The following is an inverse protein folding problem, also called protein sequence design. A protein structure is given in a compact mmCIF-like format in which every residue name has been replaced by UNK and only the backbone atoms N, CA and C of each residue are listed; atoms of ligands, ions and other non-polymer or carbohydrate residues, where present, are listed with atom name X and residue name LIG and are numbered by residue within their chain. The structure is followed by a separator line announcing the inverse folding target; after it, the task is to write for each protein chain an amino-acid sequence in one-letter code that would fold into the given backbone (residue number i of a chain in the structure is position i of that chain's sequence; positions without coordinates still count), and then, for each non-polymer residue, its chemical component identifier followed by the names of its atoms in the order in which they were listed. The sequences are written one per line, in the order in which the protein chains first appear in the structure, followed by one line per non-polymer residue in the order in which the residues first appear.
data_IF_944002132613
#
_entry.id   IF_944002132613
#
_cell.length_a   1.000
_cell.length_b   1.000
_cell.length_c   1.000
_cell.angle_alpha   90.00
_cell.angle_beta   90.00
_cell.angle_gamma   90.00
#
_symmetry.space_group_name_H-M   'P 1'
#
loop_
_entity.id
_entity.type
_entity.pdbx_description
1 polymer ?
#
# COMPACT_ATOMS: atom_id res chain seq x y z
N UNK A 1 9.97 0.60 18.79
CA UNK A 1 8.92 0.74 18.85
C UNK A 1 8.08 2.10 17.96
N UNK A 2 9.13 2.71 18.43
CA UNK A 2 9.09 4.21 17.98
C UNK A 2 9.10 3.98 16.04
N UNK A 3 9.83 3.56 15.67
CA UNK A 3 10.10 3.37 14.39
C UNK A 3 9.07 2.60 13.17
N UNK A 4 8.36 1.97 13.84
CA UNK A 4 7.44 1.12 12.89
C UNK A 4 5.91 2.00 12.93
N UNK A 5 5.52 2.71 14.33
CA UNK A 5 5.03 3.48 14.20
C UNK A 5 4.87 5.20 12.94
N UNK A 6 5.88 5.69 12.85
CA UNK A 6 6.75 6.66 11.73
C UNK A 6 6.30 6.33 10.83
N UNK A 7 6.77 4.80 10.49
CA UNK A 7 6.56 4.16 9.06
C UNK A 7 5.06 4.28 8.76
N UNK A 8 4.19 3.53 9.47
CA UNK A 8 2.24 3.39 9.31
C UNK A 8 2.22 4.92 8.72
N UNK A 9 2.20 5.99 9.53
CA UNK A 9 1.89 7.49 9.56
C UNK A 9 2.55 7.61 8.15
N UNK A 10 3.43 7.29 7.96
CA UNK A 10 4.31 7.95 6.32
C UNK A 10 3.00 6.96 5.28
N UNK A 11 2.60 5.71 5.94
CA UNK A 11 2.15 4.90 4.87
C UNK A 11 0.85 5.81 4.74
N UNK A 12 0.38 6.04 5.69
CA UNK A 12 -1.34 6.52 5.92
C UNK A 12 -1.61 7.67 5.24
N UNK A 13 -0.33 8.63 5.42
CA UNK A 13 0.02 10.09 4.83
C UNK A 13 -0.16 9.52 3.15
N UNK A 14 0.93 8.52 2.69
CA UNK A 14 0.68 8.62 1.13
C UNK A 14 -0.65 8.61 0.92
N UNK A 15 -1.45 7.10 1.01
CA UNK A 15 -2.67 6.14 1.23
C UNK A 15 -3.49 7.86 0.86
N UNK A 16 -4.04 8.63 2.14
CA UNK A 16 -4.53 9.38 2.14
C UNK A 16 -4.54 10.92 0.67
N UNK A 17 -2.98 11.60 0.70
CA UNK A 17 -2.71 12.19 -0.06
C UNK A 17 -2.18 11.82 -1.76
N UNK A 18 -3.06 10.40 -1.83
CA UNK A 18 -3.21 10.03 -3.24
C UNK A 18 -3.91 8.74 -3.34
N UNK A 19 -5.67 9.30 -2.51
CA UNK A 19 -6.70 8.45 -2.98
C UNK A 19 -7.43 8.93 -4.12
N UNK A 20 -7.81 8.01 -4.85
CA UNK A 20 -8.32 7.47 -6.17
C UNK A 20 -6.86 8.02 -7.42
N UNK A 21 -5.73 7.62 -7.17
CA UNK A 21 -4.98 8.45 -7.88
C UNK A 21 -4.10 6.93 -8.33
N UNK A 22 -4.48 6.91 -10.18
CA UNK A 22 -3.95 5.80 -10.59
C UNK A 22 -2.57 5.72 -10.81
N UNK A 23 -1.55 4.70 -10.59
CA UNK A 23 0.25 4.89 -10.49
C UNK A 23 0.29 3.88 -11.52
N UNK A 24 1.32 3.64 -12.03
CA UNK A 24 2.16 2.71 -12.52
C UNK A 24 3.36 2.51 -11.94
N UNK A 25 3.38 1.01 -11.49
CA UNK A 25 4.24 0.35 -11.00
C UNK A 25 5.28 0.01 -11.48
N UNK A 26 6.85 0.47 -11.74
CA UNK A 26 7.67 0.59 -12.46
C UNK A 26 8.97 -0.48 -11.61
N UNK A 27 8.53 -1.53 -10.43
CA UNK A 27 9.74 -2.46 -9.72
C UNK A 27 9.57 -3.60 -10.47
N UNK A 28 11.03 -4.16 -10.38
CA UNK A 28 11.54 -4.75 -11.33
C UNK A 28 10.73 -6.47 -11.04
N UNK A 29 9.50 -6.27 -10.26
CA UNK A 29 8.73 -7.67 -10.19
C UNK A 29 7.28 -7.07 -10.41
N UNK A 30 7.16 -6.04 -11.28
CA UNK A 30 6.26 -5.40 -12.06
C UNK A 30 5.05 -6.79 -12.22
N UNK A 31 5.53 -7.87 -13.23
CA UNK A 31 4.72 -8.72 -13.38
C UNK A 31 3.87 -9.89 -12.14
N UNK A 32 4.52 -9.41 -11.38
CA UNK A 32 3.43 -9.82 -9.35
C UNK A 32 2.76 -9.42 -9.24
N UNK A 33 2.92 -7.41 -9.41
CA UNK A 33 1.97 -6.68 -8.68
C UNK A 33 1.16 -6.20 -9.76
N UNK A 34 1.17 -6.40 -11.18
CA UNK A 34 0.16 -5.78 -12.13
C UNK A 34 1.10 -4.26 -12.46
N UNK A 35 0.10 -3.83 -13.78
CA UNK A 35 1.32 -2.48 -14.40
C UNK A 35 0.64 -1.19 -13.55
N UNK A 36 -0.55 -1.27 -13.87
CA UNK A 36 -2.12 0.02 -12.71
C UNK A 36 -2.05 -0.13 -11.52
N UNK A 37 -1.93 0.32 -10.41
CA UNK A 37 -3.07 0.64 -9.66
C UNK A 37 -2.91 1.73 -8.31
N UNK A 38 -4.11 1.41 -7.50
CA UNK A 38 -4.10 2.56 -6.43
C UNK A 38 -3.41 1.89 -5.19
N UNK A 39 -3.14 3.17 -4.08
CA UNK A 39 -2.27 2.96 -2.93
C UNK A 39 -4.32 3.23 -1.88
N UNK A 40 -4.19 2.13 -0.93
CA UNK A 40 -5.66 2.02 -0.44
C UNK A 40 -5.42 1.36 1.58
N UNK A 41 -5.78 1.80 2.31
CA UNK A 41 -5.78 1.80 3.84
C UNK A 41 -6.49 0.75 3.30
N UNK A 42 -6.20 -0.70 4.69
CA UNK A 42 -6.92 -2.31 4.66
C UNK A 42 -7.28 -1.92 6.04
N UNK A 43 -8.43 -1.64 6.33
CA UNK A 43 -9.37 -2.17 7.70
C UNK A 43 -8.87 -3.72 8.07
N UNK A 44 -8.41 -3.56 9.32
CA UNK A 44 -8.27 -5.10 9.81
C UNK A 44 -9.90 -5.81 9.35
N UNK A 45 -10.33 -6.85 8.59
CA UNK A 45 -11.18 -7.40 8.68
C UNK A 45 -10.75 -8.73 9.36
N UNK A 46 -10.31 -9.24 10.19
CA UNK A 46 -10.07 -9.94 11.36
C UNK A 46 -11.23 -10.26 12.04
N UNK A 47 -11.85 -10.87 11.85
CA UNK A 47 -13.19 -12.29 12.73
C UNK A 47 -12.88 -12.90 13.77
N UNK A 48 -11.77 -13.17 14.10
CA UNK A 48 -10.83 -13.48 14.90
C UNK A 48 -10.09 -13.03 16.41
N UNK A 49 -9.56 -11.42 16.22
CA UNK A 49 -9.37 -10.27 16.85
C UNK A 49 -9.32 -9.28 15.77
N UNK A 50 -8.68 -8.14 16.13
CA UNK A 50 -8.66 -7.07 16.08
C UNK A 50 -6.64 -6.92 16.00
N UNK A 51 -6.19 -7.38 14.91
CA UNK A 51 -4.67 -6.97 15.15
C UNK A 51 -4.76 -5.31 14.85
N UNK A 52 -4.16 -4.71 15.96
CA UNK A 52 -3.58 -3.39 16.16
C UNK A 52 -2.59 -3.21 15.20
N UNK A 53 -2.11 -3.89 13.54
CA UNK A 53 -2.10 -3.35 12.95
C UNK A 53 -2.66 -2.66 11.53
N UNK A 54 -1.95 -1.53 11.25
CA UNK A 54 -3.09 -1.37 9.94
C UNK A 54 -2.12 -1.85 8.84
N UNK A 55 -3.26 -2.54 7.92
CA UNK A 55 -2.57 -2.95 6.43
C UNK A 55 -2.41 -1.74 5.51
N UNK A 56 -2.09 -2.26 4.34
CA UNK A 56 -2.32 -1.45 3.18
C UNK A 56 -2.11 -2.36 2.28
N UNK A 57 -2.45 -1.73 0.82
CA UNK A 57 -2.43 -2.37 -0.12
C UNK A 57 -2.20 -1.66 -1.58
N UNK A 58 -2.01 -2.25 -2.25
CA UNK A 58 -1.75 -1.75 -4.06
C UNK A 58 -2.55 -2.44 -4.59
N UNK A 59 -4.16 -2.10 -4.99
CA UNK A 59 -4.89 -2.44 -5.88
C UNK A 59 -4.81 -1.84 -7.06
N UNK A 60 -4.93 -3.11 -7.93
CA UNK A 60 -4.82 -3.26 -9.32
C UNK A 60 -6.38 -3.85 -9.91
N UNK A 61 -6.73 -3.81 -11.31
CA UNK A 61 -7.70 -4.11 -11.68
C UNK A 61 -8.58 -5.02 -11.44
N UNK A 62 -7.44 -6.35 -10.97
CA UNK A 62 -7.89 -7.52 -11.19
C UNK A 62 -7.65 -8.31 -9.60
N UNK A 63 -6.20 -7.32 -8.89
CA UNK A 63 -5.88 -7.70 -7.68
C UNK A 63 -5.60 -6.87 -6.60
N UNK A 64 -5.94 -7.63 -5.47
CA UNK A 64 -5.50 -6.87 -4.38
C UNK A 64 -3.98 -6.68 -3.61
N UNK A 65 -2.93 -6.23 -3.73
CA UNK A 65 -1.95 -6.56 -2.52
C UNK A 65 -1.83 -6.04 -1.83
N UNK A 66 -1.65 -6.52 -0.25
CA UNK A 66 -1.70 -6.60 0.87
C UNK A 66 -0.98 -6.65 1.56
N UNK A 67 -0.26 -5.40 1.73
CA UNK A 67 1.57 -5.25 2.16
C UNK A 67 1.20 -4.35 3.59
N UNK A 68 2.48 -3.93 4.38
CA UNK A 68 2.61 -3.39 5.68
C UNK A 68 3.04 -2.38 4.82
N UNK A 69 3.85 -1.40 5.96
CA UNK A 69 3.86 0.07 5.80
C UNK A 69 4.98 0.30 5.00
N UNK A 70 6.47 -0.80 5.27
CA UNK A 70 7.39 -0.38 4.72
C UNK A 70 7.19 -1.04 3.02
N UNK A 71 6.80 -2.31 2.78
CA UNK A 71 6.33 -2.20 1.58
C UNK A 71 5.74 -1.53 0.45
N UNK A 72 4.85 -1.32 1.17
CA UNK A 72 3.86 -0.14 0.54
C UNK A 72 5.11 1.36 0.18
N UNK A 73 5.63 2.01 1.32
CA UNK A 73 6.61 2.79 1.00
C UNK A 73 6.95 2.74 -0.47
N UNK A 74 8.02 1.74 -0.17
CA UNK A 74 8.73 0.92 -1.13
C UNK A 74 8.22 0.31 -2.60
N UNK A 75 6.68 0.33 -2.29
CA UNK A 75 5.99 -0.16 -3.60
C UNK A 75 5.43 1.82 -4.28
N UNK A 76 5.34 2.44 -3.51
CA UNK A 76 5.46 4.29 -3.82
C UNK A 76 6.77 4.69 -4.37
N UNK A 77 7.45 4.23 -3.97
CA UNK A 77 8.97 4.94 -4.49
C UNK A 77 8.96 4.44 -5.93
N UNK A 78 8.39 3.37 -6.33
CA UNK A 78 8.98 2.40 -7.74
C UNK A 78 7.99 2.72 -8.20
N UNK A 79 6.46 3.77 -8.11
CA UNK A 79 5.64 3.58 -8.94
C UNK A 79 5.73 5.44 -9.26
N UNK A 80 5.23 5.42 -10.57
CA UNK A 80 4.89 7.00 -11.31
C UNK A 80 3.73 7.51 -10.92
N UNK A 81 2.80 8.29 -11.01
CA UNK A 81 1.93 8.89 -11.05
C UNK A 81 1.09 9.20 -12.33
N UNK A 82 0.45 8.99 -13.11
CA UNK A 82 0.21 8.75 -14.72
C UNK A 82 -1.04 10.52 -14.25
#
# INVERSE_FOLDING_TARGET
MTENILLEQKAMSICEKNQNKLYVYTGSDIEKYGKTGYFEIVQDMNCCAPSDQVLFCFQTKDRRFVMDAHDLIDTFEHSKFI
#
